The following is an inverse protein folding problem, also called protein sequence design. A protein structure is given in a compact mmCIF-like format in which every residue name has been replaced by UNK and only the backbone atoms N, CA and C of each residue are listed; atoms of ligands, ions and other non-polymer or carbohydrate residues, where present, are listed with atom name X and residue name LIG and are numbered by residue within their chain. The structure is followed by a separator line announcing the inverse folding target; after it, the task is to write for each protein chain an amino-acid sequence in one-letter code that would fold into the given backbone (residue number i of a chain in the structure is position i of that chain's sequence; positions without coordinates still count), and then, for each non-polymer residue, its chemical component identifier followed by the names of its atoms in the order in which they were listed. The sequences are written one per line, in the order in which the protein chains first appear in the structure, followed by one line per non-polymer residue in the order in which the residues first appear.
data_IF_049834611469
#
_entry.id   IF_049834611469
#
_cell.length_a   1.000
_cell.length_b   1.000
_cell.length_c   1.000
_cell.angle_alpha   90.00
_cell.angle_beta   90.00
_cell.angle_gamma   90.00
#
_symmetry.space_group_name_H-M   'P 1'
#
loop_
_entity.id
_entity.type
_entity.pdbx_description
1 polymer ?
#
# COMPACT_ATOMS: atom_id res chain seq x y z
N UNK A 1 -13.96 4.76 7.98
CA UNK A 1 -12.65 5.12 8.01
C UNK A 1 -11.84 3.86 9.47
N UNK A 2 -11.35 2.92 9.17
CA UNK A 2 -11.03 2.12 10.16
C UNK A 2 -9.17 2.42 9.91
N UNK A 3 -8.80 3.14 10.83
CA UNK A 3 -7.51 3.35 11.17
C UNK A 3 -7.38 2.47 12.32
N UNK A 4 -6.32 1.55 11.62
CA UNK A 4 -5.62 0.10 12.34
C UNK A 4 -5.03 1.06 13.62
N UNK A 5 -5.29 0.38 14.82
CA UNK A 5 -5.06 1.29 16.07
C UNK A 5 -3.80 0.78 16.77
N UNK A 6 -2.92 -0.13 16.07
CA UNK A 6 -1.77 -0.66 17.01
C UNK A 6 -0.46 -0.16 17.07
N UNK A 7 0.03 1.13 15.85
CA UNK A 7 1.36 1.64 15.60
C UNK A 7 1.09 3.03 15.34
N UNK A 8 0.01 3.89 15.56
CA UNK A 8 0.05 5.12 15.41
C UNK A 8 0.75 5.60 14.01
N UNK A 9 1.17 5.17 13.06
CA UNK A 9 0.84 5.50 11.67
C UNK A 9 -0.20 5.38 11.05
N UNK A 10 0.04 6.64 9.75
CA UNK A 10 -1.33 7.18 8.97
C UNK A 10 -0.29 7.23 7.91
N UNK A 11 -1.87 6.69 6.54
CA UNK A 11 -0.96 6.54 5.12
C UNK A 11 -1.93 7.38 4.77
N UNK A 12 -1.55 7.64 3.03
CA UNK A 12 -2.36 8.61 2.16
C UNK A 12 -2.06 8.22 1.20
N UNK A 13 -2.71 8.02 -0.13
CA UNK A 13 -2.11 7.96 -1.36
C UNK A 13 -2.45 8.86 -2.42
N UNK A 14 -2.18 9.07 -3.39
CA UNK A 14 -2.93 10.00 -4.40
C UNK A 14 -4.13 9.76 -4.71
N UNK A 15 -5.31 10.14 -4.79
CA UNK A 15 -6.75 10.22 -4.50
C UNK A 15 -7.32 10.80 -4.77
N UNK A 16 -9.06 10.58 -5.07
CA UNK A 16 -10.29 11.49 -4.68
C UNK A 16 -10.75 10.82 -3.67
N UNK A 17 -10.86 12.03 -2.42
CA UNK A 17 -11.02 10.68 -1.46
C UNK A 17 -12.79 11.17 -1.10
N UNK A 18 -13.84 10.58 -0.79
CA UNK A 18 -14.94 10.67 -0.23
C UNK A 18 -15.69 10.52 0.85
N UNK A 19 -14.77 9.48 1.64
CA UNK A 19 -15.49 9.25 3.02
C UNK A 19 -14.19 9.86 4.22
N UNK A 20 -13.33 10.46 3.49
CA UNK A 20 -11.93 11.19 4.42
C UNK A 20 -11.63 12.90 3.50
N UNK A 21 -11.58 13.17 4.72
CA UNK A 21 -11.10 14.72 3.65
C UNK A 21 -9.40 14.38 4.41
N UNK A 22 -8.39 14.72 3.42
CA UNK A 22 -6.98 14.29 3.47
C UNK A 22 -6.44 15.65 3.81
N UNK A 23 -7.22 16.91 3.40
CA UNK A 23 -6.48 18.53 3.87
C UNK A 23 -6.97 18.40 5.15
N UNK A 24 -7.26 17.61 6.03
CA UNK A 24 -7.65 17.94 7.76
C UNK A 24 -6.64 16.49 8.57
N UNK A 25 -5.80 15.92 7.39
CA UNK A 25 -5.19 14.32 7.44
C UNK A 25 -3.35 14.57 7.43
N UNK A 26 -3.40 15.37 6.31
CA UNK A 26 -2.10 15.33 5.64
C UNK A 26 -1.23 16.79 6.18
N UNK A 27 -0.48 17.08 6.52
CA UNK A 27 0.37 18.23 6.99
C UNK A 27 1.95 18.30 6.82
N UNK A 28 2.79 19.55 7.03
CA UNK A 28 3.86 19.48 6.40
C UNK A 28 5.21 18.80 7.17
N UNK A 29 4.70 18.03 7.98
CA UNK A 29 5.52 16.57 8.83
C UNK A 29 5.35 15.44 8.01
N UNK A 30 4.49 15.05 7.29
CA UNK A 30 4.26 13.82 6.28
C UNK A 30 5.46 14.08 5.61
N UNK A 31 6.37 12.47 5.02
CA UNK A 31 7.10 12.55 4.50
C UNK A 31 5.93 11.86 3.01
N UNK A 32 6.56 11.59 1.74
CA UNK A 32 6.21 10.58 0.99
C UNK A 32 7.48 9.82 0.04
N UNK A 33 7.23 8.55 -0.21
CA UNK A 33 7.41 7.53 -0.91
C UNK A 33 7.46 7.75 -2.23
N UNK A 34 8.33 7.70 -3.08
CA UNK A 34 8.23 8.21 -4.94
C UNK A 34 9.03 7.78 -5.45
N UNK A 35 8.75 7.60 -6.80
CA UNK A 35 9.84 7.15 -7.63
C UNK A 35 10.18 8.10 -8.76
N UNK A 36 11.77 8.12 -8.95
CA UNK A 36 12.13 8.72 -9.74
C UNK A 36 13.30 8.17 -10.50
N UNK A 37 12.95 8.20 -11.44
CA UNK A 37 13.15 7.04 -12.78
C UNK A 37 13.56 5.77 -12.63
N UNK A 38 14.15 5.26 -12.37
CA UNK A 38 14.17 3.72 -11.77
C UNK A 38 14.55 3.70 -10.06
N UNK A 39 14.67 4.43 -9.68
CA UNK A 39 14.96 4.65 -8.00
C UNK A 39 13.85 4.94 -7.62
N UNK A 40 13.99 4.84 -6.07
CA UNK A 40 12.79 5.33 -5.17
C UNK A 40 13.22 6.21 -4.02
N UNK A 41 12.69 7.44 -3.11
CA UNK A 41 13.16 7.85 -2.22
C UNK A 41 12.09 8.36 -1.49
N UNK A 42 12.65 8.07 -0.67
CA UNK A 42 12.01 8.79 0.90
C UNK A 42 11.98 10.49 1.20
N UNK A 43 11.21 11.30 0.56
CA UNK A 43 11.03 12.87 1.02
C UNK A 43 10.03 13.36 1.95
N UNK A 44 10.16 14.73 2.14
CA UNK A 44 9.30 15.60 2.74
C UNK A 44 7.98 15.26 1.84
N UNK A 45 6.68 15.36 2.22
CA UNK A 45 5.49 15.38 1.49
C UNK A 45 5.36 16.47 0.28
N UNK A 46 4.92 16.21 -0.66
CA UNK A 46 4.86 17.46 -1.94
C UNK A 46 3.46 16.91 -2.51
N UNK A 47 2.45 17.45 -2.12
CA UNK A 47 1.00 17.59 -2.61
C UNK A 47 0.04 18.77 -2.75
N UNK A 48 -0.38 18.62 -3.82
CA UNK A 48 -1.95 19.08 -3.49
C UNK A 48 -2.99 19.02 -3.18
N UNK A 49 -4.06 19.53 -2.62
CA UNK A 49 -4.97 19.00 -2.70
C UNK A 49 -6.43 20.24 -3.36
N UNK A 50 -6.89 19.50 -4.20
CA UNK A 50 -8.30 19.68 -4.87
C UNK A 50 -9.15 19.34 -4.70
N UNK A 51 -10.69 20.19 -4.96
CA UNK A 51 -12.03 19.79 -4.77
C UNK A 51 -12.18 19.48 -6.83
N UNK A 52 -12.74 18.48 -6.79
CA UNK A 52 -13.04 17.90 -7.69
C UNK A 52 -14.80 17.28 -7.90
N UNK A 53 -15.60 17.55 -8.97
CA UNK A 53 -16.98 17.49 -9.08
C UNK A 53 -16.42 15.84 -9.41
N UNK A 54 -17.77 15.07 -8.49
CA UNK A 54 -17.85 13.52 -8.87
C UNK A 54 -19.33 13.88 -9.42
N UNK A 55 -19.76 13.03 -10.28
CA UNK A 55 -21.06 12.82 -10.70
C UNK A 55 -21.93 12.01 -9.24
N UNK A 56 -21.21 10.60 -9.46
CA UNK A 56 -21.44 9.95 -8.09
C UNK A 56 -21.21 10.24 -6.75
N UNK A 57 -21.07 11.71 -6.03
CA UNK A 57 -21.01 11.71 -4.82
C UNK A 57 -21.90 12.88 -4.74
N UNK A 58 -22.86 12.51 -3.65
CA UNK A 58 -23.63 13.77 -2.83
C UNK A 58 -23.12 14.81 -2.43
N UNK A 59 -21.31 14.60 -1.70
CA UNK A 59 -20.45 15.67 -1.58
C UNK A 59 -19.58 16.29 -3.11
N UNK A 60 -18.71 17.17 -2.66
CA UNK A 60 -17.21 17.57 -3.56
C UNK A 60 -16.44 16.22 -2.95
N UNK A 61 -15.68 15.35 -3.22
CA UNK A 61 -14.84 14.95 -3.08
C UNK A 61 -13.37 15.77 -3.00
N UNK A 62 -12.25 15.42 -1.90
CA UNK A 62 -11.33 16.14 -1.76
C UNK A 62 -10.13 15.03 -2.58
N UNK A 63 -9.32 15.85 -3.78
CA UNK A 63 -8.14 15.18 -4.31
C UNK A 63 -6.85 15.44 -3.87
N UNK A 64 -6.63 14.14 -3.18
CA UNK A 64 -4.99 14.54 -2.97
C UNK A 64 -4.37 13.98 -4.11
N UNK A 65 -3.80 15.34 -4.64
CA UNK A 65 -2.69 15.59 -5.86
C UNK A 65 -0.92 15.32 -5.52
N UNK A 66 -1.07 14.02 -5.94
CA UNK A 66 0.72 13.91 -6.30
C UNK A 66 1.27 15.01 -7.05
N UNK A 67 2.95 15.83 -6.50
CA UNK A 67 3.33 16.54 -7.19
C UNK A 67 4.82 15.73 -7.73
N UNK A 68 4.91 14.44 -7.56
CA UNK A 68 5.72 13.53 -7.98
C UNK A 68 5.21 12.06 -8.18
N UNK A 69 5.74 11.05 -8.93
CA UNK A 69 5.18 9.68 -8.84
C UNK A 69 5.32 9.08 -7.53
N UNK A 70 4.57 10.06 -6.66
CA UNK A 70 4.27 9.35 -5.28
C UNK A 70 3.29 8.23 -4.84
N UNK A 71 3.86 7.01 -4.19
CA UNK A 71 3.25 5.74 -4.10
C UNK A 71 2.69 6.15 -2.68
N UNK A 72 2.98 6.86 -1.72
CA UNK A 72 2.53 6.73 -0.31
C UNK A 72 2.51 7.76 0.29
N UNK A 73 1.83 8.51 1.16
CA UNK A 73 2.40 9.95 2.10
C UNK A 73 1.85 8.76 3.43
N UNK A 74 3.38 8.91 4.52
CA UNK A 74 3.31 8.43 5.44
C UNK A 74 3.28 9.91 6.70
N UNK A 75 2.93 9.22 7.58
CA UNK A 75 3.17 10.07 8.95
C UNK A 75 3.75 9.27 10.23
N UNK A 76 4.83 9.77 11.31
CA UNK A 76 5.25 8.97 12.24
C UNK A 76 5.92 7.93 12.02
N UNK A 77 6.26 7.69 10.66
CA UNK A 77 7.13 6.59 10.42
C UNK A 77 8.84 7.08 10.57
N UNK A 78 9.50 6.46 11.63
CA UNK A 78 11.14 6.70 11.44
C UNK A 78 11.92 6.77 10.81
N UNK A 79 11.57 7.22 9.56
CA UNK A 79 12.48 6.91 7.82
C UNK A 79 13.34 8.51 8.15
N UNK A 80 14.74 7.80 7.61
CA UNK A 80 15.75 8.55 7.29
C UNK A 80 15.31 9.09 5.63
N UNK A 81 15.60 10.76 5.49
CA UNK A 81 15.01 10.56 3.81
C UNK A 81 16.05 10.54 3.14
N UNK A 82 16.06 10.02 1.86
CA UNK A 82 16.82 9.85 1.17
C UNK A 82 16.90 8.80 -0.11
N UNK A 83 17.72 8.20 -1.12
CA UNK A 83 17.43 6.84 -1.58
C UNK A 83 17.00 5.53 -0.72
N UNK A 84 16.06 4.72 -0.91
CA UNK A 84 15.58 3.98 -0.49
C UNK A 84 15.66 2.40 -1.35
N UNK A 85 16.91 1.18 -0.24
CA UNK A 85 16.59 -0.08 -0.59
C UNK A 85 15.52 -0.76 -1.37
N UNK A 86 15.61 -1.13 -2.17
CA UNK A 86 14.15 -1.72 -2.74
C UNK A 86 14.89 -3.03 -3.36
N UNK A 87 14.13 -4.12 -3.61
CA UNK A 87 13.95 -5.40 -3.96
C UNK A 87 14.11 -5.21 -5.12
N UNK A 88 15.13 -6.57 -5.71
CA UNK A 88 15.35 -6.90 -6.92
C UNK A 88 13.81 -7.49 -7.89
N UNK A 89 13.35 -7.17 -8.25
CA UNK A 89 11.49 -6.99 -8.67
C UNK A 89 11.26 -6.29 -9.71
N UNK A 90 10.79 -6.84 -10.64
CA UNK A 90 10.38 -5.69 -11.97
C UNK A 90 9.24 -5.48 -11.08
N UNK A 91 8.61 -4.06 -11.36
CA UNK A 91 7.49 -3.54 -10.89
C UNK A 91 6.79 -2.52 -12.45
N UNK A 92 6.79 -3.86 -13.60
CA UNK A 92 5.87 -3.85 -14.34
C UNK A 92 4.50 -3.91 -14.34
N UNK A 93 3.79 -4.07 -15.54
CA UNK A 93 2.75 -4.17 -15.47
C UNK A 93 2.28 -5.87 -15.21
N UNK A 94 2.77 -6.64 -14.74
CA UNK A 94 2.52 -7.24 -13.86
C UNK A 94 2.77 -7.60 -12.19
N UNK A 95 2.45 -6.53 -11.80
CA UNK A 95 2.57 -6.25 -10.50
C UNK A 95 0.97 -6.73 -9.31
N UNK A 96 0.40 -7.31 -10.39
CA UNK A 96 -1.07 -7.71 -9.92
C UNK A 96 -0.66 -8.85 -9.10
N UNK A 97 -1.34 -9.48 -8.43
CA UNK A 97 -1.30 -10.30 -7.53
C UNK A 97 -2.51 -11.62 -7.56
N UNK A 98 -2.73 -12.20 -8.78
CA UNK A 98 -3.90 -13.13 -9.12
C UNK A 98 -3.53 -14.46 -8.43
N UNK A 99 -4.85 -15.02 -8.38
CA UNK A 99 -4.75 -16.44 -7.41
C UNK A 99 -4.12 -17.24 -7.93
N UNK A 100 -2.76 -17.79 -7.69
CA UNK A 100 -2.09 -18.50 -8.19
C UNK A 100 -0.93 -18.15 -9.36
N UNK A 101 -0.78 -16.73 -8.55
CA UNK A 101 0.91 -16.04 -8.68
C UNK A 101 1.73 -16.24 -7.70
N UNK A 102 2.78 -16.38 -8.19
CA UNK A 102 4.01 -16.28 -7.94
C UNK A 102 5.17 -15.20 -7.87
N UNK A 103 5.36 -14.55 -6.83
CA UNK A 103 6.66 -13.57 -6.88
C UNK A 103 8.19 -13.81 -6.62
N UNK A 104 9.09 -14.23 -7.10
CA UNK A 104 10.54 -14.36 -6.27
C UNK A 104 11.05 -13.55 -6.77
N UNK A 105 11.79 -12.44 -5.65
CA UNK A 105 12.63 -11.81 -5.86
C UNK A 105 13.78 -11.45 -4.37
N UNK A 106 14.76 -10.97 -4.71
CA UNK A 106 15.64 -10.97 -3.69
C UNK A 106 15.74 -9.61 -3.37
N UNK A 107 15.82 -9.76 -1.97
CA UNK A 107 16.13 -8.31 -0.82
C UNK A 107 17.13 -8.77 -0.08
N UNK A 108 17.98 -7.65 0.14
CA UNK A 108 19.40 -7.65 1.54
C UNK A 108 20.43 -9.34 1.61
N UNK A 109 20.46 -9.96 0.04
CA UNK A 109 20.82 -11.19 0.20
C UNK A 109 20.13 -12.16 -0.13
N UNK A 110 18.55 -12.06 0.60
CA UNK A 110 17.51 -13.17 0.99
C UNK A 110 16.49 -13.41 -0.13
N UNK A 111 16.30 -14.66 -0.34
CA UNK A 111 15.21 -14.83 -1.45
C UNK A 111 14.43 -14.54 -0.35
N UNK A 112 13.00 -14.34 -1.43
CA UNK A 112 11.74 -13.98 -0.94
C UNK A 112 11.07 -14.40 -1.90
N UNK A 113 9.72 -15.22 -1.56
CA UNK A 113 8.52 -16.13 -2.07
C UNK A 113 6.97 -14.89 -1.93
N UNK A 114 6.57 -14.78 -2.76
CA UNK A 114 5.59 -14.01 -2.36
C UNK A 114 3.84 -14.95 -3.35
N UNK A 115 3.08 -15.32 -2.77
CA UNK A 115 2.37 -16.68 -3.06
C UNK A 115 1.10 -16.14 -2.60
N UNK A 116 -0.27 -15.74 -3.93
CA UNK A 116 -1.08 -15.52 -3.95
C UNK A 116 -2.27 -16.43 -4.47
N UNK A 117 -2.99 -16.92 -3.17
CA UNK A 117 -4.10 -18.12 -3.73
C UNK A 117 -5.39 -17.76 -2.95
N UNK A 118 -6.28 -18.38 -3.56
CA UNK A 118 -7.69 -17.83 -3.62
C UNK A 118 -8.84 -19.19 -4.36
N UNK A 119 -9.81 -19.57 -4.22
CA UNK A 119 -11.21 -19.89 -4.68
C UNK A 119 -11.92 -19.51 -5.25
N UNK A 120 -12.30 -20.15 -6.61
CA UNK A 120 -13.25 -19.32 -7.14
C UNK A 120 -12.59 -18.56 -9.17
N UNK A 121 -13.76 -17.91 -9.53
CA UNK A 121 -12.88 -17.71 -10.45
C UNK A 121 -13.47 -15.80 -10.66
N UNK A 122 -14.66 -15.28 -10.86
CA UNK A 122 -14.93 -14.72 -10.89
C UNK A 122 -15.61 -13.75 -9.12
N UNK A 123 -15.81 -14.52 -8.14
CA UNK A 123 -15.71 -14.13 -6.90
C UNK A 123 -14.91 -14.80 -6.29
N UNK A 124 -13.84 -14.35 -5.85
CA UNK A 124 -12.41 -15.00 -4.76
C UNK A 124 -12.39 -15.18 -3.68
N UNK A 125 -12.91 -16.43 -3.06
CA UNK A 125 -13.02 -16.71 -1.59
C UNK A 125 -12.06 -17.38 -1.17
N UNK A 126 -11.29 -16.88 0.11
CA UNK A 126 -10.77 -17.23 0.99
C UNK A 126 -9.22 -16.70 0.42
N UNK A 127 -9.05 -15.55 -0.14
CA UNK A 127 -7.79 -15.15 -0.90
C UNK A 127 -6.66 -15.05 0.39
N UNK A 128 -5.50 -15.63 0.19
CA UNK A 128 -4.29 -15.62 0.82
C UNK A 128 -3.13 -15.18 0.48
N UNK A 129 -2.54 -14.57 1.03
CA UNK A 129 -1.24 -13.69 0.28
C UNK A 129 -0.05 -14.18 1.36
N UNK A 130 0.86 -14.86 0.92
CA UNK A 130 1.56 -15.66 1.29
C UNK A 130 3.00 -14.98 1.52
N UNK A 131 3.72 -14.61 2.21
CA UNK A 131 5.41 -14.34 2.50
C UNK A 131 6.13 -15.46 2.36
N UNK A 132 7.00 -16.21 1.40
CA UNK A 132 7.52 -17.50 2.00
C UNK A 132 7.15 -18.58 3.12
N UNK A 133 5.59 -18.59 2.76
CA UNK A 133 4.56 -19.39 3.25
C UNK A 133 4.04 -18.91 4.20
N UNK A 134 4.47 -18.12 4.74
CA UNK A 134 3.65 -17.10 6.03
C UNK A 134 2.48 -16.41 5.36
N UNK A 135 1.18 -16.42 6.07
CA UNK A 135 0.23 -15.64 5.85
C UNK A 135 0.43 -14.09 6.22
N UNK A 136 0.47 -13.44 4.85
CA UNK A 136 0.39 -11.99 5.16
C UNK A 136 -1.00 -11.25 5.54
N UNK A 137 -1.73 -11.64 4.52
CA UNK A 137 -2.91 -11.50 4.06
C UNK A 137 -3.93 -12.44 4.15
N UNK A 138 -5.30 -12.36 4.74
CA UNK A 138 -6.09 -13.08 4.21
C UNK A 138 -7.69 -12.28 4.26
N UNK A 139 -8.64 -12.51 3.15
CA UNK A 139 -9.53 -12.08 2.43
C UNK A 139 -10.35 -13.26 2.17
N UNK A 140 -11.82 -12.76 2.87
CA UNK A 140 -13.30 -13.37 3.01
C UNK A 140 -13.37 -13.78 1.86
N UNK A 141 -13.83 -13.00 0.72
CA UNK A 141 -14.39 -12.77 0.00
C UNK A 141 -13.93 -11.50 -0.84
N UNK A 142 -13.76 -11.64 -2.24
CA UNK A 142 -13.41 -10.84 -3.46
C UNK A 142 -13.67 -10.36 -4.39
N UNK A 143 -14.54 -9.27 -4.73
CA UNK A 143 -15.17 -9.20 -5.74
C UNK A 143 -14.56 -8.53 -7.04
N UNK A 144 -14.47 -8.67 -7.93
CA UNK A 144 -13.97 -8.21 -9.15
C UNK A 144 -12.84 -6.94 -9.03
N UNK A 145 -12.00 -7.47 -7.54
CA UNK A 145 -10.55 -6.40 -7.98
C UNK A 145 -9.45 -7.26 -7.94
N UNK A 146 -8.28 -6.63 -7.96
CA UNK A 146 -6.92 -7.25 -8.48
C UNK A 146 -6.22 -6.61 -7.19
N UNK A 147 -5.49 -7.32 -6.17
CA UNK A 147 -4.06 -7.28 -5.36
C UNK A 147 -3.24 -6.62 -6.25
N UNK A 148 -2.26 -5.66 -5.64
CA UNK A 148 -1.30 -5.46 -6.12
C UNK A 148 0.58 -5.36 -5.17
N UNK A 149 1.38 -5.49 -5.82
CA UNK A 149 2.26 -5.06 -5.11
C UNK A 149 2.80 -3.53 -5.47
N UNK A 150 2.89 -2.71 -4.99
CA UNK A 150 3.11 -1.33 -5.10
C UNK A 150 4.52 -1.00 -4.72
N UNK A 151 5.03 -1.56 -3.80
CA UNK A 151 6.58 -1.29 -3.65
C UNK A 151 7.04 -2.37 -2.34
N UNK A 152 8.05 -2.85 -3.00
CA UNK A 152 9.02 -3.79 -1.79
C UNK A 152 10.01 -3.25 -1.50
N UNK A 153 10.71 -3.55 -0.13
CA UNK A 153 12.20 -2.73 -0.71
C UNK A 153 12.04 -2.38 1.14
N UNK A 154 13.27 -1.50 1.64
CA UNK A 154 13.08 -1.30 3.46
C UNK A 154 12.88 0.33 3.73
N UNK A 155 11.88 0.85 3.62
CA UNK A 155 11.15 1.77 4.14
C UNK A 155 11.37 2.92 5.43
N UNK A 156 11.59 1.75 6.20
CA UNK A 156 12.02 2.47 7.64
C UNK A 156 13.63 2.50 7.98
N UNK A 157 14.42 1.78 7.26
CA UNK A 157 15.91 1.65 7.39
C UNK A 157 16.16 0.79 8.57
N UNK A 158 15.61 -0.14 8.65
CA UNK A 158 15.83 -1.66 9.80
C UNK A 158 17.15 -2.44 8.87
N UNK A 159 16.88 -2.35 7.38
CA UNK A 159 17.65 -3.31 6.71
C UNK A 159 16.68 -4.65 6.17
N UNK A 160 15.89 -4.43 6.48
CA UNK A 160 15.03 -6.11 5.91
C UNK A 160 13.53 -5.13 5.43
N UNK A 161 12.81 -5.93 4.97
CA UNK A 161 11.98 -6.14 3.78
C UNK A 161 10.74 -5.24 4.14
N UNK A 162 9.62 -4.41 3.92
CA UNK A 162 9.02 -3.80 4.06
C UNK A 162 8.17 -3.93 2.45
N UNK A 163 6.98 -4.09 2.55
CA UNK A 163 5.70 -4.44 1.55
C UNK A 163 4.55 -3.20 1.90
N UNK A 164 4.57 -2.27 0.04
CA UNK A 164 3.31 -1.75 0.09
C UNK A 164 2.55 -2.43 -0.39
N UNK A 165 0.93 -2.69 -0.35
CA UNK A 165 0.11 -3.78 -1.05
C UNK A 165 -1.28 -2.54 -1.26
N UNK A 166 -1.50 -2.76 -2.88
CA UNK A 166 -3.28 -2.26 -3.31
C UNK A 166 -3.82 -3.95 -2.72
N UNK A 167 -4.91 -3.56 -1.95
CA UNK A 167 -5.82 -5.09 -1.35
C UNK A 167 -6.94 -4.58 -1.56
N UNK A 168 -7.80 -4.11 -2.47
CA UNK A 168 -9.25 -3.70 -2.48
C UNK A 168 -9.94 -4.99 -2.91
N UNK A 169 -11.01 -5.00 -1.98
CA UNK A 169 -11.99 -6.24 -2.13
C UNK A 169 -13.16 -6.54 -2.89
N UNK A 170 -13.30 -4.94 -3.44
CA UNK A 170 -14.25 -4.40 -4.57
C UNK A 170 -13.35 -3.85 -5.55
N UNK A 171 -14.23 -3.48 -6.76
CA UNK A 171 -13.55 -2.82 -7.76
C UNK A 171 -13.90 -1.24 -7.57
N UNK A 172 -15.01 -0.99 -6.75
CA UNK A 172 -15.31 0.65 -6.39
C UNK A 172 -14.16 0.83 -5.03
N UNK A 173 -13.60 -0.03 -4.29
CA UNK A 173 -12.71 0.41 -3.15
C UNK A 173 -11.30 0.37 -3.48
N UNK A 174 -11.15 1.74 -3.02
CA UNK A 174 -9.49 2.14 -2.73
C UNK A 174 -9.18 1.21 -1.10
N UNK A 175 -8.02 0.66 -1.11
CA UNK A 175 -7.06 0.02 0.00
C UNK A 175 -5.92 -0.43 0.01
N UNK A 176 -5.05 0.08 0.61
CA UNK A 176 -3.62 0.37 0.66
C UNK A 176 -3.12 0.27 2.08
N UNK A 177 -2.38 -1.23 1.98
CA UNK A 177 -2.03 -1.57 3.68
C UNK A 177 0.07 -1.28 3.31
N UNK A 178 0.29 -0.75 4.51
CA UNK A 178 1.94 -0.67 4.89
C UNK A 178 2.42 -1.90 5.74
N UNK A 179 2.93 -2.63 5.35
CA UNK A 179 3.49 -3.42 6.30
C UNK A 179 4.92 -3.46 6.76
N UNK A 180 5.59 -3.83 8.05
CA UNK A 180 6.90 -3.35 8.54
C UNK A 180 7.59 -4.54 8.94
N UNK A 181 8.27 -5.03 8.34
CA UNK A 181 9.48 -6.14 9.30
C UNK A 181 9.86 -6.03 10.45
N UNK A 182 9.67 -4.73 11.26
CA UNK A 182 10.16 -3.79 12.40
C UNK A 182 9.10 -4.22 13.22
N UNK A 183 7.86 -4.01 12.63
CA UNK A 183 6.81 -3.81 13.31
C UNK A 183 6.12 -5.90 13.65
N UNK A 184 6.99 -6.38 13.06
CA UNK A 184 6.40 -7.92 13.16
C UNK A 184 6.37 -8.38 14.55
N UNK A 185 4.65 -9.50 14.47
CA UNK A 185 4.31 -9.64 15.79
C UNK A 185 5.47 -11.14 15.96
N UNK A 186 5.85 -11.68 17.58
CA UNK A 186 6.49 -12.69 17.76
C UNK A 186 6.07 -13.66 16.50
N UNK A 187 7.27 -14.46 15.86
CA UNK A 187 7.27 -15.56 14.89
C UNK A 187 6.79 -15.18 13.51
N UNK A 188 6.64 -13.87 13.40
CA UNK A 188 6.02 -13.28 12.08
C UNK A 188 6.88 -12.92 11.05
N UNK A 189 7.09 -12.28 9.74
CA UNK A 189 8.15 -11.60 8.65
C UNK A 189 7.34 -10.17 8.78
N UNK A 190 7.02 -9.81 8.93
CA UNK A 190 6.43 -8.68 8.90
C UNK A 190 4.55 -8.04 9.99
N UNK A 191 4.35 -7.00 10.05
CA UNK A 191 2.91 -6.90 10.75
C UNK A 191 2.50 -5.80 9.50
N UNK A 192 1.11 -5.82 9.60
CA UNK A 192 0.16 -4.68 9.43
C UNK A 192 0.28 -3.62 9.93
N UNK A 193 0.98 -2.12 9.70
CA UNK A 193 1.02 -0.79 10.75
C UNK A 193 0.04 0.10 9.80
N UNK A 194 -0.44 0.31 9.18
CA UNK A 194 -1.73 1.24 8.65
C UNK A 194 -1.80 0.88 7.36
N UNK A 195 -3.40 1.20 7.03
CA UNK A 195 -4.26 1.02 6.17
C UNK A 195 -4.98 2.32 6.06
N UNK A 196 -5.32 2.26 4.72
CA UNK A 196 -6.15 3.46 3.91
C UNK A 196 -7.11 2.90 3.28
N UNK A 197 -8.59 3.18 3.89
CA UNK A 197 -9.54 2.54 3.02
C UNK A 197 -10.90 3.58 2.52
N UNK A 198 -11.03 3.69 1.24
CA UNK A 198 -12.35 4.78 0.59
C UNK A 198 -12.94 4.03 -0.09
N UNK A 199 -14.26 4.42 -0.50
CA UNK A 199 -15.04 3.51 -1.34
C UNK A 199 -15.90 5.00 -2.51
N UNK A 200 -15.47 4.73 -3.37
CA UNK A 200 -15.96 5.44 -4.84
C UNK A 200 -16.99 4.91 -5.39
N UNK A 201 -17.65 4.13 -5.36
CA UNK A 201 -18.88 3.42 -5.73
C UNK A 201 -20.05 4.64 -5.81
N UNK A 202 -20.73 4.43 -7.04
CA UNK A 202 -21.79 4.91 -7.68
C UNK A 202 -23.37 4.15 -7.43
#
# INVERSE_FOLDING_TARGET
MILSPSSGYKILVPFNYRLCNPDTIINRNWVELYKDGKDYYVGKARYGIEMREDLCSSTIPTYLAEKRNTILFVNQLPIKKGKVKIADIAFSDSTYLEPGSVRNFTFAGKHYKLEARAQGESQLRNYTLLLNGERIVREARVDAASFALLFAGDLDGDGKLDLVLSLPTDYEELRVALFLSSCAPPNLQMGKVAEIEDDFSC
#
